data_IF_613271121069
#
_entry.id   IF_613271121069
#
_cell.length_a   1.000
_cell.length_b   1.000
_cell.length_c   1.000
_cell.angle_alpha   90.00
_cell.angle_beta   90.00
_cell.angle_gamma   90.00
#
_symmetry.space_group_name_H-M   'P 1'
#
loop_
_entity.id
_entity.type
_entity.pdbx_description
1 polymer ?
#
# COMPACT_ATOMS: atom_id res chain seq x y z
N UNK A 1 14.65 -10.81 33.02
CA UNK A 1 14.94 -10.34 31.75
C UNK A 1 14.44 -11.69 30.93
N UNK A 2 12.98 -12.06 30.37
CA UNK A 2 12.93 -12.59 29.42
C UNK A 2 13.40 -12.43 27.90
N UNK A 3 14.31 -13.54 27.89
CA UNK A 3 14.84 -13.78 26.65
C UNK A 3 13.36 -14.06 25.73
N UNK A 4 12.57 -13.12 24.59
CA UNK A 4 11.39 -13.87 23.68
C UNK A 4 11.85 -14.20 22.65
N UNK A 5 12.36 -15.32 21.89
CA UNK A 5 12.97 -15.66 20.87
C UNK A 5 11.90 -14.59 19.81
N UNK A 6 11.91 -14.69 18.69
CA UNK A 6 10.66 -13.97 17.38
C UNK A 6 9.64 -15.20 17.87
N UNK A 7 8.55 -14.83 17.63
CA UNK A 7 7.88 -16.00 16.87
C UNK A 7 8.28 -16.78 15.72
N UNK A 8 8.16 -18.28 15.78
CA UNK A 8 8.63 -18.77 14.65
C UNK A 8 7.03 -18.42 13.60
N UNK A 9 6.95 -17.48 13.09
CA UNK A 9 6.64 -17.05 11.74
C UNK A 9 6.61 -18.06 10.49
N UNK A 10 7.34 -19.00 10.57
CA UNK A 10 7.19 -20.04 9.22
C UNK A 10 6.55 -21.50 9.88
N UNK A 11 5.59 -21.61 11.01
CA UNK A 11 5.23 -22.52 11.67
C UNK A 11 4.27 -22.95 11.17
N UNK A 12 3.90 -23.86 10.69
CA UNK A 12 2.23 -24.18 10.70
C UNK A 12 1.60 -23.71 11.83
N UNK A 13 1.69 -23.83 13.12
CA UNK A 13 0.75 -23.28 13.97
C UNK A 13 0.67 -21.65 14.47
N UNK A 14 1.95 -21.02 13.48
CA UNK A 14 1.77 -19.60 13.42
C UNK A 14 0.84 -19.08 12.53
N UNK A 15 0.62 -19.96 11.11
CA UNK A 15 -0.09 -19.53 10.01
C UNK A 15 -1.62 -19.91 10.96
N UNK A 16 -1.88 -21.04 11.33
CA UNK A 16 -2.84 -21.54 11.89
C UNK A 16 -3.63 -20.56 12.92
N UNK A 17 -3.02 -19.95 13.21
CA UNK A 17 -3.33 -18.60 14.17
C UNK A 17 -3.52 -17.57 14.21
N UNK A 18 -2.56 -17.17 12.81
CA UNK A 18 -2.96 -15.82 12.01
C UNK A 18 -3.02 -15.22 10.67
N UNK A 19 -3.36 -16.67 10.40
CA UNK A 19 -4.03 -16.22 8.97
C UNK A 19 -5.24 -15.64 8.71
N UNK A 20 -5.45 -14.71 7.94
CA UNK A 20 -6.73 -14.00 7.91
C UNK A 20 -6.46 -13.50 5.79
N UNK A 21 -7.84 -13.94 6.04
CA UNK A 21 -8.36 -13.86 4.18
C UNK A 21 -9.52 -12.52 3.98
N UNK A 22 -9.38 -11.97 4.99
CA UNK A 22 -10.42 -10.46 5.13
C UNK A 22 -9.71 -9.42 4.21
N UNK A 23 -10.20 -8.28 4.32
CA UNK A 23 -9.77 -6.83 3.69
C UNK A 23 -8.46 -6.55 4.43
N UNK A 24 -7.33 -6.08 3.54
CA UNK A 24 -5.98 -5.16 4.09
C UNK A 24 -5.72 -4.46 2.93
N UNK A 25 -5.11 -3.29 3.57
CA UNK A 25 -4.68 -1.76 3.14
C UNK A 25 -5.83 -0.64 3.72
N UNK A 26 -6.04 0.30 2.81
CA UNK A 26 -6.93 1.43 3.14
C UNK A 26 -8.25 1.02 1.65
N UNK A 27 -9.60 0.72 2.81
CA UNK A 27 -10.92 1.22 1.80
C UNK A 27 -10.99 1.92 1.59
N UNK A 28 -11.34 3.32 0.83
CA UNK A 28 -11.99 4.03 0.93
C UNK A 28 -13.40 4.62 -0.14
N UNK A 29 -14.02 5.38 0.72
CA UNK A 29 -15.26 6.39 0.38
C UNK A 29 -15.43 7.84 0.79
N UNK A 30 -16.23 8.16 0.28
CA UNK A 30 -16.72 9.83 0.14
C UNK A 30 -17.12 9.96 2.14
N UNK A 31 -17.54 9.07 2.47
CA UNK A 31 -18.28 8.53 3.80
C UNK A 31 -17.20 8.60 5.25
N UNK A 32 -16.31 7.47 4.46
CA UNK A 32 -14.71 7.00 5.38
C UNK A 32 -13.98 6.39 4.80
N UNK A 33 -12.72 6.36 5.55
CA UNK A 33 -11.99 5.28 5.42
C UNK A 33 -11.58 4.59 6.56
N UNK A 34 -11.80 3.65 5.82
CA UNK A 34 -11.23 2.01 6.28
C UNK A 34 -9.53 1.58 6.26
N UNK A 35 -9.25 1.31 7.77
CA UNK A 35 -7.40 0.69 7.31
C UNK A 35 -7.34 -0.40 7.90
N UNK A 36 -6.71 -1.51 7.41
CA UNK A 36 -6.92 -2.84 8.02
C UNK A 36 -5.15 -3.10 7.63
N UNK A 37 -4.28 -3.44 8.68
CA UNK A 37 -2.77 -4.23 8.47
C UNK A 37 -2.35 -5.33 9.36
N UNK A 38 -2.04 -6.29 8.99
CA UNK A 38 -1.34 -7.35 9.50
C UNK A 38 -0.30 -7.23 9.87
N UNK A 39 -0.07 -7.39 11.36
CA UNK A 39 1.17 -7.72 12.00
C UNK A 39 1.08 -7.86 13.56
N UNK A 40 0.83 -9.37 13.58
CA UNK A 40 0.74 -9.78 14.84
C UNK A 40 1.73 -10.11 15.76
N UNK A 41 3.02 -9.48 15.45
CA UNK A 41 4.00 -9.35 16.36
C UNK A 41 3.73 -8.10 17.10
N UNK A 42 3.42 -7.16 17.02
CA UNK A 42 3.13 -5.69 17.22
C UNK A 42 2.26 -5.84 18.82
N UNK A 43 2.36 -5.27 19.57
CA UNK A 43 1.13 -4.93 20.97
C UNK A 43 0.51 -4.11 20.90
N UNK A 44 0.94 -2.94 20.38
CA UNK A 44 0.50 -1.69 19.73
C UNK A 44 0.39 -1.16 18.16
N UNK A 45 -0.74 -0.82 17.85
CA UNK A 45 -0.82 0.40 16.20
C UNK A 45 -1.50 1.30 16.24
N UNK A 46 -0.67 2.40 15.82
CA UNK A 46 -0.67 3.68 15.56
C UNK A 46 -1.12 3.68 13.77
N UNK A 47 -2.24 4.11 13.33
CA UNK A 47 -2.62 4.62 11.86
C UNK A 47 -2.13 6.60 11.79
N UNK A 48 -0.84 6.77 11.28
CA UNK A 48 -0.25 8.35 11.41
C UNK A 48 -0.95 8.90 9.98
N UNK A 49 -1.89 9.87 10.14
CA UNK A 49 -2.34 10.53 9.22
C UNK A 49 -1.53 11.93 8.67
N UNK A 50 -1.47 12.22 7.36
CA UNK A 50 -0.09 13.48 6.91
C UNK A 50 -1.22 13.92 6.06
N UNK A 51 -0.60 15.54 5.34
CA UNK A 51 -1.33 16.28 4.55
C UNK A 51 -0.51 16.39 3.48
N UNK A 52 1.29 15.60 3.65
CA UNK A 52 1.91 15.65 2.42
C UNK A 52 2.84 14.66 2.41
N UNK A 53 3.05 13.91 1.23
CA UNK A 53 3.55 12.66 1.03
C UNK A 53 5.15 12.86 1.00
N UNK A 54 5.78 13.95 1.52
CA UNK A 54 7.70 13.18 1.17
C UNK A 54 7.68 14.89 2.40
N UNK A 55 7.16 15.72 3.36
CA UNK A 55 7.63 16.84 3.67
C UNK A 55 7.74 16.21 5.11
N UNK A 56 8.41 16.93 6.25
CA UNK A 56 8.69 16.74 7.55
C UNK A 56 6.98 17.75 7.89
N UNK A 57 6.69 16.93 8.33
CA UNK A 57 5.45 17.31 9.27
C UNK A 57 5.13 16.99 10.23
N UNK A 58 3.94 17.31 11.44
CA UNK A 58 3.48 16.32 12.26
C UNK A 58 2.33 15.71 12.09
N UNK A 59 2.27 14.56 11.97
CA UNK A 59 1.22 13.62 11.55
C UNK A 59 0.11 13.86 12.80
N UNK A 60 -1.38 13.47 12.40
CA UNK A 60 -2.45 13.17 13.22
C UNK A 60 -2.09 11.74 13.33
N UNK A 61 -2.22 11.38 14.93
CA UNK A 61 -2.18 10.21 15.24
C UNK A 61 -3.44 9.53 15.65
N UNK A 62 -3.54 8.12 15.52
CA UNK A 62 -4.74 7.09 15.53
C UNK A 62 -4.77 6.06 15.67
N UNK A 63 -4.51 5.48 17.09
CA UNK A 63 -4.90 4.09 17.73
C UNK A 63 -5.57 3.35 17.15
N UNK A 64 -4.87 1.91 16.67
CA UNK A 64 -5.44 0.88 15.98
C UNK A 64 -6.25 -0.39 17.38
N UNK A 65 -7.01 -0.71 16.72
CA UNK A 65 -7.96 -1.99 17.73
C UNK A 65 -7.07 -2.84 16.66
N UNK A 66 -6.70 -4.52 17.90
CA UNK A 66 -7.05 -5.40 17.32
C UNK A 66 -8.22 -6.33 16.74
N UNK A 67 -8.41 -6.70 15.77
CA UNK A 67 -9.35 -7.79 15.40
C UNK A 67 -9.12 -9.27 15.69
N UNK A 68 -8.11 -9.66 16.37
CA UNK A 68 -7.99 -10.81 16.11
C UNK A 68 -6.77 -11.70 15.38
N UNK A 69 -6.54 -12.68 14.74
CA UNK A 69 -5.53 -12.88 13.75
C UNK A 69 -4.15 -11.97 13.65
N UNK A 70 -4.12 -10.87 14.40
CA UNK A 70 -3.11 -10.29 14.44
C UNK A 70 -3.55 -8.80 13.07
N UNK A 71 -4.69 -9.05 12.96
CA UNK A 71 -4.95 -7.52 12.23
C UNK A 71 -4.89 -6.27 12.98
N UNK A 72 -5.07 -5.33 12.92
CA UNK A 72 -5.27 -4.13 13.48
C UNK A 72 -5.93 -3.28 12.26
N UNK A 73 -7.36 -2.42 13.10
CA UNK A 73 -7.87 -1.70 12.71
C UNK A 73 -8.06 -0.52 13.07
N UNK A 74 -8.84 0.12 12.29
CA UNK A 74 -9.27 1.58 12.55
C UNK A 74 -10.29 2.27 11.44
N UNK A 75 -11.32 2.90 11.38
CA UNK A 75 -12.28 3.16 10.82
C UNK A 75 -12.38 5.13 11.09
N UNK A 76 -11.96 6.00 9.79
CA UNK A 76 -11.66 7.48 9.85
C UNK A 76 -13.21 7.75 9.27
N UNK A 77 -14.23 8.61 10.04
CA UNK A 77 -15.05 9.28 9.58
C UNK A 77 -14.93 10.05 8.28
N UNK A 78 -15.61 10.77 7.61
CA UNK A 78 -15.19 12.02 6.50
C UNK A 78 -14.48 11.41 5.27
N UNK A 79 -14.29 12.73 4.23
CA UNK A 79 -13.51 12.02 3.07
C UNK A 79 -12.31 12.52 3.22
N UNK A 80 -11.37 11.32 3.17
CA UNK A 80 -9.69 11.76 3.71
C UNK A 80 -9.17 11.60 2.27
N UNK A 81 -9.69 11.77 1.04
CA UNK A 81 -8.69 11.48 -0.31
C UNK A 81 -8.05 12.55 -0.53
N UNK A 82 -6.43 11.76 -1.00
CA UNK A 82 -5.62 13.03 -1.11
C UNK A 82 -5.20 13.64 0.19
N UNK A 83 -4.89 12.43 1.20
CA UNK A 83 -4.14 12.62 2.42
C UNK A 83 -3.11 11.19 2.72
N UNK A 84 -2.06 11.26 3.12
CA UNK A 84 -0.88 10.55 3.18
C UNK A 84 -1.34 9.68 4.69
N UNK A 85 -0.58 8.33 4.27
CA UNK A 85 -0.58 7.50 5.94
C UNK A 85 0.37 6.95 6.00
N UNK A 86 0.93 5.95 6.95
CA UNK A 86 1.65 5.47 7.56
C UNK A 86 1.14 4.62 8.69
N UNK A 87 1.73 3.42 8.72
CA UNK A 87 1.66 2.34 10.32
C UNK A 87 3.15 2.56 11.25
N UNK A 88 2.95 2.87 12.43
CA UNK A 88 3.97 3.09 13.55
C UNK A 88 3.28 2.05 14.23
N UNK A 89 3.97 0.25 13.95
CA UNK A 89 3.65 -0.75 14.77
C UNK A 89 4.77 -0.80 16.37
N UNK A 90 3.70 -0.80 16.99
CA UNK A 90 5.05 -1.30 18.41
C UNK A 90 5.39 -2.96 18.33
N UNK A 91 6.65 -3.45 18.27
CA UNK A 91 6.99 -4.71 18.60
C UNK A 91 7.91 -4.41 19.63
N UNK A 92 8.16 -5.56 20.26
CA UNK A 92 9.23 -5.06 22.31
C UNK A 92 10.30 -6.00 21.22
N UNK A 93 11.36 -5.27 21.63
CA UNK A 93 12.42 -5.75 21.28
C UNK A 93 12.89 -4.95 20.52
N UNK A 94 11.99 -3.59 19.44
CA UNK A 94 12.24 -3.33 18.09
C UNK A 94 12.37 -1.82 18.79
N UNK A 95 12.74 -0.93 17.45
CA UNK A 95 12.76 0.26 17.87
C UNK A 95 11.51 0.94 16.93
N UNK A 96 10.74 1.68 17.61
CA UNK A 96 9.61 2.02 16.69
C UNK A 96 10.05 2.87 15.44
N UNK A 97 9.45 2.31 14.28
CA UNK A 97 9.41 3.07 13.05
C UNK A 97 7.72 2.90 12.48
N UNK A 98 8.20 4.01 11.34
CA UNK A 98 7.09 4.26 10.40
C UNK A 98 7.49 3.15 9.05
N UNK A 99 6.26 2.67 8.69
CA UNK A 99 6.61 2.24 7.63
C UNK A 99 5.14 2.41 6.80
N UNK A 100 4.97 2.62 5.02
CA UNK A 100 4.20 2.58 4.40
C UNK A 100 3.13 1.57 4.37
N UNK A 101 2.34 1.56 4.12
CA UNK A 101 1.38 0.37 3.54
C UNK A 101 1.96 -0.76 2.88
N UNK A 102 1.55 -1.63 2.87
CA UNK A 102 2.00 -2.73 1.73
C UNK A 102 1.10 -2.91 1.21
N UNK A 103 -0.21 -2.65 1.30
CA UNK A 103 -1.23 -2.67 0.54
C UNK A 103 -1.41 -1.45 -0.24
N UNK A 104 -0.63 -0.28 -0.32
CA UNK A 104 -1.04 1.15 -0.51
C UNK A 104 -1.01 1.20 -2.28
N UNK A 105 -2.15 1.81 -2.76
CA UNK A 105 -2.55 1.87 -4.22
C UNK A 105 -1.79 3.21 -4.71
N UNK A 106 -1.68 4.09 -3.68
CA UNK A 106 -0.57 5.39 -4.24
C UNK A 106 0.04 5.70 -3.25
N UNK A 107 1.41 6.51 -3.52
CA UNK A 107 2.48 6.82 -2.62
C UNK A 107 2.54 8.37 -2.96
N UNK A 108 3.37 8.79 -1.84
CA UNK A 108 4.08 10.35 -2.02
C UNK A 108 5.48 10.19 -2.60
N UNK A 109 5.84 10.62 -3.17
CA UNK A 109 7.42 10.89 -3.71
C UNK A 109 8.15 10.17 -2.59
N UNK A 110 9.08 9.10 -3.46
CA UNK A 110 9.76 7.90 -2.81
C UNK A 110 9.23 7.06 -1.88
N UNK A 111 8.11 6.60 -2.01
CA UNK A 111 7.07 6.26 -1.42
C UNK A 111 7.17 5.94 -0.07
N UNK A 112 7.67 6.70 0.90
CA UNK A 112 7.80 6.76 2.39
C UNK A 112 6.60 6.66 3.12
N UNK A 113 5.32 7.18 2.33
CA UNK A 113 4.02 7.43 3.37
C UNK A 113 3.06 6.86 1.87
N UNK A 114 2.09 5.80 1.58
CA UNK A 114 0.44 5.57 1.27
C UNK A 114 0.14 7.19 1.23
N UNK A 115 -0.91 6.75 -0.03
CA UNK A 115 -1.89 7.95 -0.17
C UNK A 115 -3.34 7.52 -0.15
N UNK A 116 -4.37 7.85 0.40
CA UNK A 116 -5.57 7.50 0.23
C UNK A 116 -6.00 7.90 -1.02
N UNK A 117 -6.45 7.22 -1.92
CA UNK A 117 -7.05 7.51 -3.32
C UNK A 117 -8.35 7.04 -3.48
N UNK A 118 -9.16 7.78 -4.67
CA UNK A 118 -10.42 7.24 -4.65
C UNK A 118 -9.44 6.86 -6.24
N UNK A 119 -9.61 5.76 -6.86
CA UNK A 119 -9.33 5.27 -7.72
C UNK A 119 -9.93 5.62 -9.02
N UNK A 120 -11.55 5.45 -9.22
CA UNK A 120 -12.50 5.77 -9.82
C UNK A 120 -12.25 7.01 -10.21
N UNK A 121 -11.68 7.95 -10.10
CA UNK A 121 -11.11 9.58 -10.21
C UNK A 121 -9.59 9.18 -11.39
N UNK A 122 -9.30 8.42 -11.47
CA UNK A 122 -7.59 8.38 -12.40
C UNK A 122 -7.87 7.72 -13.37
N UNK A 123 -9.14 7.60 -13.75
CA UNK A 123 -9.53 6.50 -15.33
C UNK A 123 -9.22 7.72 -16.25
N UNK A 124 -8.19 7.55 -16.99
CA UNK A 124 -8.61 8.45 -18.22
C UNK A 124 -9.68 8.50 -19.16
N UNK A 125 -9.32 9.92 -19.71
CA UNK A 125 -10.61 10.17 -20.92
C UNK A 125 -10.43 8.48 -21.74
N UNK A 126 -11.90 7.72 -21.67
CA UNK A 126 -12.59 6.57 -22.67
C UNK A 126 -11.69 5.29 -22.05
N UNK A 127 -11.20 5.03 -20.90
CA UNK A 127 -11.14 4.35 -20.28
C UNK A 127 -12.27 3.18 -20.28
N UNK A 128 -13.60 3.30 -20.14
CA UNK A 128 -14.56 3.02 -20.13
C UNK A 128 -15.14 2.08 -21.18
N UNK A 129 -14.63 2.83 -22.19
CA UNK A 129 -14.63 2.10 -24.00
C UNK A 129 -13.21 1.33 -24.17
N UNK A 130 -12.27 1.13 -23.04
CA UNK A 130 -11.07 0.63 -23.93
C UNK A 130 -11.35 -1.05 -23.98
N UNK A 131 -10.87 -1.42 -25.16
CA UNK A 131 -11.46 -2.95 -25.36
C UNK A 131 -9.89 -3.82 -25.96
N UNK A 132 -9.04 -4.42 -25.12
CA UNK A 132 -8.21 -4.98 -25.56
C UNK A 132 -8.28 -6.04 -26.77
N UNK A 133 -7.67 -6.16 -27.93
CA UNK A 133 -7.87 -7.58 -28.98
C UNK A 133 -8.56 -8.33 -28.63
N UNK A 134 -8.67 -9.34 -29.40
CA UNK A 134 -9.05 -10.80 -29.18
C UNK A 134 -8.04 -11.36 -28.55
N UNK A 135 -7.10 -12.50 -27.93
CA UNK A 135 -6.33 -13.23 -27.95
C UNK A 135 -6.39 -14.40 -27.60
N UNK A 136 -5.73 -15.13 -28.24
CA UNK A 136 -6.05 -16.65 -28.59
C UNK A 136 -5.34 -17.60 -27.66
N UNK A 137 -4.26 -18.28 -27.88
CA UNK A 137 -3.61 -19.38 -27.36
C UNK A 137 -2.70 -18.24 -26.56
N UNK A 138 -1.94 -18.83 -25.41
CA UNK A 138 -1.24 -18.10 -24.80
C UNK A 138 0.45 -18.38 -25.52
N UNK A 139 0.90 -19.70 -26.43
CA UNK A 139 1.17 -19.90 -27.67
C UNK A 139 1.55 -18.99 -29.01
N UNK A 140 0.41 -18.09 -29.00
CA UNK A 140 0.28 -17.32 -29.96
C UNK A 140 1.18 -15.71 -29.45
N UNK A 141 1.65 -15.94 -28.55
CA UNK A 141 2.48 -15.01 -28.30
C UNK A 141 3.45 -14.30 -28.71
N UNK A 142 4.27 -13.26 -28.96
CA UNK A 142 5.44 -12.87 -29.39
C UNK A 142 5.78 -11.52 -28.02
N UNK A 143 6.60 -12.30 -27.27
CA UNK A 143 7.10 -11.65 -26.43
C UNK A 143 7.96 -10.40 -26.73
N UNK A 144 8.30 -9.11 -26.46
CA UNK A 144 8.85 -7.91 -26.32
C UNK A 144 9.54 -7.37 -24.61
N UNK A 145 10.58 -7.60 -24.72
CA UNK A 145 10.64 -7.16 -23.02
C UNK A 145 11.58 -5.60 -23.29
N UNK A 146 11.05 -4.89 -22.77
CA UNK A 146 11.34 -3.48 -22.73
C UNK A 146 11.25 -3.06 -21.33
N UNK A 147 12.51 -2.02 -21.24
CA UNK A 147 12.34 -0.83 -19.73
C UNK A 147 11.82 0.35 -20.79
N UNK A 148 10.50 0.96 -19.73
CA UNK A 148 10.01 2.03 -20.19
C UNK A 148 11.02 3.05 -20.43
N UNK A 149 12.14 3.54 -19.49
CA UNK A 149 13.30 4.71 -19.29
C UNK A 149 14.07 4.43 -21.05
N UNK A 150 14.41 2.96 -20.88
CA UNK A 150 15.59 2.64 -22.26
C UNK A 150 14.87 2.93 -23.59
N UNK A 151 13.77 2.46 -23.16
CA UNK A 151 12.99 2.57 -25.23
C UNK A 151 12.50 4.05 -25.51
N UNK A 152 12.79 5.03 -24.85
CA UNK A 152 12.96 6.66 -25.19
C UNK A 152 13.85 7.74 -24.60
N UNK A 153 14.80 7.12 -24.02
CA UNK A 153 16.01 8.41 -23.30
C UNK A 153 17.07 8.64 -24.48
N UNK A 154 17.18 7.93 -25.61
CA UNK A 154 17.79 8.22 -26.45
C UNK A 154 17.54 9.59 -27.49
N UNK A 155 18.35 10.76 -27.54
CA UNK A 155 18.72 11.88 -27.82
C UNK A 155 17.64 11.72 -29.49
N UNK A 156 18.16 11.07 -30.17
CA UNK A 156 17.23 10.34 -31.42
C UNK A 156 16.23 9.68 -31.45
N UNK A 157 15.62 9.15 -30.24
CA UNK A 157 14.49 8.60 -30.05
C UNK A 157 13.12 9.19 -30.76
N UNK A 158 13.60 10.41 -30.94
CA UNK A 158 12.01 11.26 -31.23
C UNK A 158 10.64 11.56 -30.79
N UNK A 159 10.80 11.03 -29.51
CA UNK A 159 9.75 10.34 -28.18
C UNK A 159 9.55 12.03 -27.67
N UNK A 160 8.46 12.82 -26.85
CA UNK A 160 8.67 14.25 -26.65
C UNK A 160 9.00 13.62 -25.11
N UNK A 161 8.18 13.09 -24.83
CA UNK A 161 7.82 12.60 -23.22
C UNK A 161 8.97 11.09 -22.90
N UNK A 162 10.24 11.52 -22.99
CA UNK A 162 11.83 11.06 -22.88
C UNK A 162 11.69 10.14 -21.49
N UNK A 163 11.85 9.18 -21.73
CA UNK A 163 11.72 7.79 -20.67
C UNK A 163 10.82 7.80 -19.22
N UNK A 164 9.49 8.36 -20.09
CA UNK A 164 8.65 8.35 -19.02
C UNK A 164 7.22 7.67 -19.63
N UNK A 165 6.40 6.98 -18.76
CA UNK A 165 5.01 6.89 -19.11
C UNK A 165 3.95 7.30 -19.99
#
# INVERSE_FOLDING_TARGET
MRNISPPAFDSIEFERIFYYDGPLGCDWSKKRSLFHVWSPAAEAMTLRLYRTGHRKETPKDFPMTSLGSGVWHVELPGNHEGMYYTYQPEIPGYPIRETADPYARAVGANGQRAMIVDLSGTDPKGWDKDRKPAFGKPTDAILYELHVRDASIHPKSGIQNNGRF
#
